data_IF_610503167954
#
_entry.id   IF_610503167954
#
_cell.length_a   1.000
_cell.length_b   1.000
_cell.length_c   1.000
_cell.angle_alpha   90.00
_cell.angle_beta   90.00
_cell.angle_gamma   90.00
#
_symmetry.space_group_name_H-M   'P 1'
#
loop_
_entity.id
_entity.type
_entity.pdbx_description
1 polymer ?
#
# COMPACT_ATOMS: atom_id res chain seq x y z
N UNK A 1 20.57 -0.16 14.44
CA UNK A 1 20.00 -0.29 14.81
C UNK A 1 18.47 -0.24 15.03
N UNK A 2 18.16 -1.67 15.53
CA UNK A 2 16.83 -2.44 15.11
C UNK A 2 15.92 -2.18 16.46
N UNK A 3 15.18 -0.71 16.20
CA UNK A 3 13.92 -0.64 17.31
C UNK A 3 13.12 -1.47 17.29
N UNK A 4 13.16 -2.54 17.63
CA UNK A 4 11.83 -3.67 18.29
C UNK A 4 11.77 -2.37 19.39
N UNK A 5 10.55 -1.80 19.52
CA UNK A 5 9.80 -1.46 20.38
C UNK A 5 8.71 -2.37 20.82
N UNK A 6 8.58 -3.22 21.89
CA UNK A 6 7.26 -3.85 22.37
C UNK A 6 6.02 -3.07 22.17
N UNK A 7 6.26 -2.42 21.48
CA UNK A 7 4.42 -1.29 21.81
C UNK A 7 3.72 -1.27 20.80
N UNK A 8 4.23 -1.83 19.46
CA UNK A 8 3.82 -1.39 17.99
C UNK A 8 2.33 -1.49 17.92
N UNK A 9 1.92 -2.14 18.94
CA UNK A 9 0.29 -2.63 18.71
C UNK A 9 -0.39 -1.50 19.30
N UNK A 10 -0.30 -0.20 19.57
CA UNK A 10 -0.81 0.81 20.32
C UNK A 10 -0.21 1.91 19.60
N UNK A 11 0.74 2.30 18.50
CA UNK A 11 1.41 3.48 18.37
C UNK A 11 0.02 4.27 17.21
N UNK A 12 -0.16 5.18 18.20
CA UNK A 12 -1.01 5.95 17.69
C UNK A 12 -1.04 6.63 15.60
N UNK A 13 0.86 6.53 15.84
CA UNK A 13 1.18 7.31 14.44
C UNK A 13 2.16 5.96 14.04
N UNK A 14 1.87 5.38 13.04
CA UNK A 14 2.54 4.52 12.14
C UNK A 14 3.36 5.06 11.03
N UNK A 15 4.62 4.79 10.33
CA UNK A 15 4.90 4.78 9.04
C UNK A 15 4.53 5.01 8.18
N UNK A 16 4.98 5.35 6.69
CA UNK A 16 4.77 5.40 5.30
C UNK A 16 5.39 3.85 5.17
N UNK A 17 4.25 3.37 3.76
CA UNK A 17 4.17 2.20 3.39
C UNK A 17 6.15 2.11 2.99
N UNK A 18 6.81 3.14 2.78
CA UNK A 18 7.46 3.57 2.30
C UNK A 18 9.05 3.13 3.16
N UNK A 19 8.77 3.44 4.28
CA UNK A 19 8.98 3.23 5.94
C UNK A 19 9.17 1.95 6.20
N UNK A 20 7.95 1.52 5.77
CA UNK A 20 7.16 -0.57 6.59
C UNK A 20 8.44 -1.16 5.54
N UNK A 21 8.67 -0.72 4.31
CA UNK A 21 9.53 -1.16 3.31
C UNK A 21 9.92 -2.65 3.26
N UNK A 22 9.70 -3.85 3.13
CA UNK A 22 11.09 -4.79 3.34
C UNK A 22 11.49 -4.97 1.75
N UNK A 23 12.97 -5.01 1.40
CA UNK A 23 13.26 -5.55 0.07
C UNK A 23 13.22 -7.03 -0.11
N UNK A 24 12.48 -7.47 -1.00
CA UNK A 24 12.43 -8.56 -2.21
C UNK A 24 10.61 -9.21 -1.26
N UNK A 25 10.43 -8.40 -0.64
CA UNK A 25 8.85 -8.97 0.02
C UNK A 25 7.98 -9.06 -0.74
N UNK A 26 6.94 -9.61 -1.27
CA UNK A 26 5.78 -9.82 -1.90
C UNK A 26 4.48 -10.16 -1.84
N UNK A 27 3.67 -9.06 -1.87
CA UNK A 27 2.09 -8.82 -1.54
C UNK A 27 1.27 -10.18 -2.28
N UNK A 28 1.54 -10.24 -3.50
CA UNK A 28 0.54 -11.39 -4.66
C UNK A 28 1.62 -11.83 -5.16
N UNK A 29 0.83 -12.91 -5.71
CA UNK A 29 1.53 -13.52 -7.37
C UNK A 29 0.44 -13.89 -8.15
N UNK A 30 0.91 -13.67 -9.27
CA UNK A 30 0.00 -13.40 -10.25
C UNK A 30 -0.04 -15.29 -10.56
N UNK A 31 -1.61 -15.49 -11.23
CA UNK A 31 -1.72 -17.18 -11.32
C UNK A 31 -0.71 -16.96 -12.96
N UNK A 32 -1.13 -18.01 -13.46
CA UNK A 32 -0.24 -18.51 -14.66
C UNK A 32 -1.42 -17.71 -15.71
N UNK A 33 -0.29 -17.83 -17.22
CA UNK A 33 -0.92 -16.98 -18.24
C UNK A 33 -1.77 -17.65 -19.15
N UNK A 34 -2.91 -17.05 -19.36
CA UNK A 34 -4.13 -17.51 -20.08
C UNK A 34 -3.63 -17.14 -21.15
N UNK A 35 -2.60 -16.48 -22.06
CA UNK A 35 -2.53 -15.93 -23.30
C UNK A 35 -0.78 -16.25 -23.37
N UNK A 36 -0.65 -15.92 -24.86
CA UNK A 36 0.62 -15.85 -24.73
C UNK A 36 1.53 -15.25 -24.64
N UNK A 37 3.19 -15.44 -24.33
CA UNK A 37 4.03 -14.51 -23.17
C UNK A 37 4.68 -13.42 -24.27
N UNK A 38 4.08 -12.07 -24.10
CA UNK A 38 4.88 -10.71 -25.37
C UNK A 38 6.33 -9.88 -24.30
N UNK A 39 6.93 -10.48 -25.35
CA UNK A 39 8.20 -9.35 -24.54
C UNK A 39 8.06 -7.67 -25.57
N UNK A 40 9.00 -7.18 -24.41
CA UNK A 40 8.52 -5.51 -25.13
C UNK A 40 9.87 -5.39 -26.12
N UNK A 41 10.14 -4.44 -26.95
CA UNK A 41 11.27 -4.17 -27.69
C UNK A 41 11.86 -3.35 -26.37
N UNK A 42 13.60 -3.52 -26.21
CA UNK A 42 14.58 -3.00 -25.28
C UNK A 42 14.86 -1.51 -25.15
N UNK A 43 14.49 -0.73 -26.37
CA UNK A 43 14.41 0.47 -26.32
C UNK A 43 13.01 1.07 -25.81
N UNK A 44 12.11 0.48 -25.38
CA UNK A 44 10.82 0.75 -25.37
C UNK A 44 11.06 0.13 -23.96
N UNK A 45 11.47 -0.86 -23.25
CA UNK A 45 11.46 -1.02 -21.67
C UNK A 45 12.43 -0.04 -20.52
N UNK A 46 11.44 -0.32 -19.54
CA UNK A 46 12.29 0.70 -18.69
C UNK A 46 12.89 0.43 -17.84
N UNK A 47 14.36 1.10 -17.94
CA UNK A 47 15.71 0.54 -17.25
C UNK A 47 15.80 -0.12 -16.08
N UNK A 48 15.22 0.83 -14.96
CA UNK A 48 15.02 1.16 -13.61
C UNK A 48 13.79 0.45 -12.89
N UNK A 49 13.44 -0.56 -12.02
CA UNK A 49 12.15 -0.53 -11.57
C UNK A 49 11.26 0.59 -11.06
N UNK A 50 10.00 0.57 -10.53
CA UNK A 50 9.33 1.28 -9.87
C UNK A 50 9.97 1.58 -8.65
N UNK A 51 10.08 2.79 -7.71
CA UNK A 51 10.07 2.90 -6.50
C UNK A 51 8.81 2.63 -5.58
N UNK A 52 8.60 1.71 -5.41
CA UNK A 52 7.51 0.88 -5.04
C UNK A 52 7.97 0.20 -3.67
N UNK A 53 6.72 0.47 -2.76
CA UNK A 53 6.93 -0.33 -1.26
C UNK A 53 7.33 -2.09 -1.77
N UNK A 54 7.81 -3.02 -1.16
CA UNK A 54 7.24 -4.13 -1.06
C UNK A 54 7.59 -4.66 0.09
N UNK A 55 5.90 -5.06 0.51
CA UNK A 55 5.07 -5.42 1.61
C UNK A 55 4.37 -6.72 1.20
N UNK A 56 3.79 -7.57 2.39
CA UNK A 56 2.61 -8.78 1.81
C UNK A 56 1.29 -7.82 1.71
N UNK A 57 0.58 -8.90 0.90
CA UNK A 57 -1.18 -8.54 1.51
C UNK A 57 -1.65 -8.27 2.42
N UNK A 58 -1.19 -8.66 3.18
CA UNK A 58 -1.74 -8.83 4.97
C UNK A 58 -1.12 -7.29 5.70
N UNK A 59 0.18 -7.10 5.02
CA UNK A 59 0.38 -5.74 5.63
C UNK A 59 0.12 -4.55 5.37
N UNK A 60 -0.31 -4.00 3.84
CA UNK A 60 -0.85 -3.57 3.08
C UNK A 60 -2.42 -3.48 3.45
N UNK A 61 -3.01 -4.62 3.73
CA UNK A 61 -4.91 -4.39 4.36
C UNK A 61 -4.77 -3.79 5.83
N UNK A 62 -4.11 -3.73 6.42
CA UNK A 62 -3.64 -3.53 8.15
C UNK A 62 -3.07 -2.12 7.81
N UNK A 63 -2.51 -1.39 6.96
CA UNK A 63 -1.71 -0.22 6.79
C UNK A 63 -2.99 0.70 6.56
N UNK A 64 -3.75 0.12 5.19
CA UNK A 64 -5.61 1.38 4.91
C UNK A 64 -6.20 0.83 5.98
N UNK A 65 -6.35 -0.23 6.35
CA UNK A 65 -6.79 -0.20 7.12
C UNK A 65 -7.15 0.97 8.83
N UNK A 66 -6.02 0.75 9.07
CA UNK A 66 -5.48 1.87 10.55
C UNK A 66 -6.20 3.64 9.90
N UNK A 67 -5.32 3.31 8.47
CA UNK A 67 -5.18 4.55 7.45
C UNK A 67 -6.65 5.34 7.65
N UNK A 68 -7.34 4.46 7.24
CA UNK A 68 -9.20 4.90 7.58
C UNK A 68 -9.59 5.52 8.71
N UNK A 69 -9.02 4.99 9.78
CA UNK A 69 -9.47 5.25 11.03
C UNK A 69 -9.26 6.91 11.39
N UNK A 70 -8.24 6.95 10.73
CA UNK A 70 -7.62 8.39 10.55
C UNK A 70 -8.82 9.81 10.02
N UNK A 71 -9.45 9.23 8.84
CA UNK A 71 -10.10 9.96 8.45
C UNK A 71 -11.42 9.75 8.44
N UNK A 72 -12.16 11.26 8.06
CA UNK A 72 -13.52 11.06 8.54
C UNK A 72 -14.28 10.99 7.36
N UNK A 73 -15.53 10.15 7.38
CA UNK A 73 -16.13 10.09 5.31
C UNK A 73 -17.99 10.25 6.20
N UNK A 74 -18.12 10.57 4.82
CA UNK A 74 -20.31 10.54 4.85
C UNK A 74 -20.69 9.21 5.54
N UNK A 75 -19.92 7.99 5.60
CA UNK A 75 -20.85 6.74 6.36
C UNK A 75 -20.37 6.96 7.85
N UNK A 76 -19.31 7.92 8.51
CA UNK A 76 -19.53 7.80 9.41
C UNK A 76 -20.50 9.30 10.40
N UNK A 77 -20.67 10.15 9.36
CA UNK A 77 -22.15 10.99 9.66
C UNK A 77 -22.13 12.08 8.98
N UNK A 78 -22.76 13.21 9.05
CA UNK A 78 -23.04 14.51 8.56
C UNK A 78 -21.81 15.06 8.26
N UNK A 79 -21.63 15.47 6.63
CA UNK A 79 -20.84 16.17 5.83
C UNK A 79 -21.35 17.05 5.18
N UNK A 80 -21.66 18.24 5.81
CA UNK A 80 -22.16 19.17 5.10
C UNK A 80 -21.67 20.41 4.47
N UNK A 81 -20.70 19.25 3.33
CA UNK A 81 -19.94 20.58 2.16
C UNK A 81 -21.09 20.83 0.90
N UNK A 82 -21.39 22.15 1.24
CA UNK A 82 -22.16 23.04 -0.34
C UNK A 82 -21.44 22.46 -1.16
N UNK A 83 -22.13 22.19 -2.41
CA UNK A 83 -21.88 22.35 -3.79
C UNK A 83 -21.08 20.76 -4.10
N UNK A 84 -20.79 19.99 -3.08
CA UNK A 84 -20.49 18.44 -3.33
C UNK A 84 -21.42 17.48 -3.37
N UNK A 85 -22.71 17.79 -3.24
CA UNK A 85 -23.49 16.49 -3.04
C UNK A 85 -23.07 15.20 -2.25
N UNK A 86 -22.24 15.82 -1.13
CA UNK A 86 -21.64 15.00 0.05
C UNK A 86 -23.15 14.13 0.70
#
# INVERSE_FOLDING_TARGET
MTHLSSTTTLALEEGTLFEQSIPGRRGFRLGKLDVPEFSFPENLARKNSANLPEMTEVDVARHFTRLSQRNYSKDMGLYPLGSCTM
#
